data_IF_053263396415
#
_entry.id   IF_053263396415
#
_cell.length_a   1.000
_cell.length_b   1.000
_cell.length_c   1.000
_cell.angle_alpha   90.00
_cell.angle_beta   90.00
_cell.angle_gamma   90.00
#
_symmetry.space_group_name_H-M   'P 1'
#
loop_
_entity.id
_entity.type
_entity.pdbx_description
1 polymer ?
#
# COMPACT_ATOMS: atom_id res chain seq x y z
N UNK A 1 -23.07 -9.09 -16.74
CA UNK A 1 -22.73 -8.56 -15.69
C UNK A 1 -21.42 -8.22 -16.09
N UNK A 2 -20.84 -7.31 -16.65
CA UNK A 2 -19.73 -6.84 -16.72
C UNK A 2 -19.26 -5.08 -17.44
N UNK A 3 -20.27 -4.40 -17.30
CA UNK A 3 -20.24 -3.04 -17.65
C UNK A 3 -19.66 -2.13 -17.12
N UNK A 4 -19.05 -2.26 -15.74
CA UNK A 4 -18.36 -1.68 -14.83
C UNK A 4 -17.02 -1.43 -15.33
N UNK A 5 -16.27 -2.67 -15.33
CA UNK A 5 -15.02 -3.11 -15.22
C UNK A 5 -14.41 -2.53 -16.63
N UNK A 6 -15.63 -2.43 -17.58
CA UNK A 6 -15.24 -1.94 -19.31
C UNK A 6 -14.89 -0.72 -19.47
N UNK A 7 -15.83 0.21 -18.37
CA UNK A 7 -15.75 1.45 -18.22
C UNK A 7 -14.73 2.06 -17.59
N UNK A 8 -14.06 1.06 -16.82
CA UNK A 8 -12.29 1.81 -16.39
C UNK A 8 -11.57 1.74 -16.78
N UNK A 9 -11.26 0.63 -18.07
CA UNK A 9 -9.92 0.31 -18.59
C UNK A 9 -10.32 1.36 -19.52
N UNK A 10 -11.63 1.44 -20.62
CA UNK A 10 -12.12 2.42 -21.44
C UNK A 10 -11.21 3.79 -21.27
N UNK A 11 -12.24 4.51 -20.01
CA UNK A 11 -11.84 5.87 -19.49
C UNK A 11 -10.64 6.01 -19.81
N UNK A 12 -9.69 5.33 -18.85
CA UNK A 12 -8.25 5.14 -19.07
C UNK A 12 -7.68 5.34 -20.41
N UNK A 13 -7.84 4.36 -21.23
CA UNK A 13 -7.75 4.50 -22.71
C UNK A 13 -7.94 5.67 -23.35
N UNK A 14 -8.98 5.77 -23.02
CA UNK A 14 -9.34 6.88 -24.22
C UNK A 14 -9.26 8.80 -23.85
N UNK A 15 -8.41 8.60 -22.74
CA UNK A 15 -7.61 9.79 -22.12
C UNK A 15 -5.68 9.47 -22.46
N UNK A 16 -5.53 8.62 -22.40
CA UNK A 16 -4.39 8.03 -22.94
C UNK A 16 -4.03 8.25 -24.24
N UNK A 17 -5.07 7.83 -24.72
CA UNK A 17 -5.50 7.96 -26.72
C UNK A 17 -5.10 10.01 -27.13
N UNK A 18 -6.24 10.36 -26.25
CA UNK A 18 -6.31 11.30 -26.70
C UNK A 18 -5.00 12.58 -26.58
N UNK A 19 -4.20 12.26 -25.27
CA UNK A 19 -3.22 12.66 -25.06
C UNK A 19 -1.62 11.90 -25.87
N UNK A 20 -2.10 11.19 -26.95
CA UNK A 20 -0.77 10.62 -27.57
C UNK A 20 -0.01 9.56 -27.15
N UNK A 21 -0.10 9.26 -25.67
CA UNK A 21 0.53 8.25 -24.89
C UNK A 21 0.37 6.87 -25.44
N UNK A 22 -0.88 6.44 -26.73
CA UNK A 22 -0.79 5.46 -26.83
C UNK A 22 -2.08 5.39 -28.26
N UNK A 23 -1.24 4.67 -29.09
CA UNK A 23 -2.15 4.94 -30.84
C UNK A 23 -4.10 4.26 -30.86
N UNK A 24 -4.57 4.53 -31.87
CA UNK A 24 -5.54 3.59 -31.65
C UNK A 24 -5.69 2.14 -31.82
N UNK A 25 -4.60 1.61 -32.38
CA UNK A 25 -4.48 0.34 -32.81
C UNK A 25 -4.31 -0.43 -31.25
N UNK A 26 -3.33 0.52 -30.35
CA UNK A 26 -3.46 -0.39 -28.99
C UNK A 26 -4.46 -0.02 -27.75
N UNK A 27 -5.29 1.28 -28.35
CA UNK A 27 -6.81 1.34 -27.19
C UNK A 27 -7.46 0.29 -27.94
N UNK A 28 -7.82 -0.12 -29.03
CA UNK A 28 -8.44 -1.63 -29.44
C UNK A 28 -8.07 -2.89 -28.95
N UNK A 29 -6.76 -3.16 -29.01
CA UNK A 29 -6.07 -4.69 -29.19
C UNK A 29 -5.85 -4.71 -27.55
N UNK A 30 -5.69 -3.68 -26.57
CA UNK A 30 -5.40 -3.62 -24.99
C UNK A 30 -6.28 -3.24 -24.06
N UNK A 31 -7.57 -3.32 -24.36
CA UNK A 31 -9.00 -2.87 -23.29
C UNK A 31 -8.79 -4.28 -22.58
N UNK A 32 -8.67 -5.42 -23.15
CA UNK A 32 -8.80 -6.61 -22.02
C UNK A 32 -7.65 -6.58 -20.98
N UNK A 33 -6.83 -6.22 -21.44
CA UNK A 33 -5.29 -5.98 -20.72
C UNK A 33 -5.61 -5.13 -19.57
N UNK A 34 -5.67 -3.86 -19.88
CA UNK A 34 -5.93 -2.76 -19.17
C UNK A 34 -6.87 -3.11 -17.98
N UNK A 35 -8.38 -3.83 -18.58
CA UNK A 35 -9.47 -3.92 -17.65
C UNK A 35 -8.78 -5.23 -16.67
N UNK A 36 -8.19 -5.79 -17.13
CA UNK A 36 -7.96 -7.33 -15.73
C UNK A 36 -6.97 -6.34 -14.96
N UNK A 37 -5.91 -5.48 -15.25
CA UNK A 37 -5.02 -4.86 -14.65
C UNK A 37 -5.74 -3.41 -13.34
N UNK A 38 -6.80 -2.64 -14.19
CA UNK A 38 -7.44 -1.56 -13.45
C UNK A 38 -8.74 -2.33 -13.05
N UNK A 39 -9.42 -2.94 -13.60
CA UNK A 39 -10.21 -3.79 -12.34
C UNK A 39 -10.05 -4.23 -11.07
N UNK A 40 -8.63 -4.92 -10.71
CA UNK A 40 -8.29 -4.80 -9.71
C UNK A 40 -7.72 -4.03 -8.86
N UNK A 41 -8.45 -3.58 -7.47
CA UNK A 41 -8.67 -2.77 -6.63
C UNK A 41 -7.21 -2.27 -5.97
N UNK A 42 -6.40 -3.22 -6.04
CA UNK A 42 -4.98 -2.94 -5.07
C UNK A 42 -3.85 -2.10 -6.41
N UNK A 43 -4.48 -2.37 -7.70
CA UNK A 43 -3.82 -1.73 -9.15
C UNK A 43 -4.15 -0.44 -9.06
N UNK A 44 -5.70 -0.50 -9.10
CA UNK A 44 -6.29 1.04 -8.97
C UNK A 44 -5.49 2.00 -7.81
N UNK A 45 -5.43 1.16 -6.36
CA UNK A 45 -4.94 2.29 -5.50
C UNK A 45 -3.62 2.40 -5.87
N UNK A 46 -2.56 1.38 -6.31
CA UNK A 46 -1.27 1.77 -6.65
C UNK A 46 -1.19 3.13 -7.51
N UNK A 47 -1.65 3.49 -8.58
CA UNK A 47 -2.31 4.42 -9.82
C UNK A 47 -2.90 5.61 -9.08
N UNK A 48 -3.44 5.33 -7.87
CA UNK A 48 -4.20 6.52 -7.17
C UNK A 48 -5.56 6.73 -7.90
N UNK A 49 -6.02 5.56 -8.94
CA UNK A 49 -7.51 5.80 -9.37
C UNK A 49 -8.27 5.12 -8.30
N UNK A 50 -9.64 6.52 -8.52
CA UNK A 50 -10.84 6.57 -7.08
C UNK A 50 -11.52 6.72 -8.52
N UNK A 51 -13.05 6.02 -7.81
CA UNK A 51 -14.39 6.00 -8.58
C UNK A 51 -14.99 6.81 -7.45
N UNK A 52 -16.27 7.35 -7.76
CA UNK A 52 -16.88 8.27 -7.13
C UNK A 52 -18.22 7.58 -7.20
N UNK A 53 -19.31 7.90 -5.94
CA UNK A 53 -20.66 7.60 -6.18
C UNK A 53 -21.22 7.37 -8.11
N UNK A 54 -20.86 8.42 -8.72
CA UNK A 54 -21.75 8.79 -10.06
C UNK A 54 -20.97 8.17 -11.05
N UNK A 55 -19.53 7.08 -10.67
CA UNK A 55 -18.82 6.26 -11.33
C UNK A 55 -18.05 7.56 -12.31
N UNK A 56 -17.90 8.53 -12.44
CA UNK A 56 -16.45 9.68 -12.44
C UNK A 56 -15.33 9.10 -11.76
N UNK A 57 -14.22 8.93 -12.65
CA UNK A 57 -12.90 8.56 -12.15
C UNK A 57 -12.06 9.94 -12.49
N UNK A 58 -11.44 9.73 -10.68
CA UNK A 58 -10.26 10.76 -10.08
C UNK A 58 -9.22 9.93 -10.13
N UNK A 59 -8.11 11.31 -10.14
CA UNK A 59 -6.75 10.97 -9.72
C UNK A 59 -6.42 11.36 -8.28
N UNK A 60 -6.31 10.59 -7.55
CA UNK A 60 -5.46 11.37 -6.19
C UNK A 60 -4.18 11.08 -5.72
N UNK A 61 -3.44 11.22 -6.60
CA UNK A 61 -1.64 10.94 -6.67
C UNK A 61 -1.05 12.16 -7.46
N UNK A 62 -0.12 12.95 -6.92
CA UNK A 62 0.83 13.45 -7.85
C UNK A 62 0.85 13.64 -8.93
N UNK A 63 1.00 14.24 -9.98
CA UNK A 63 0.72 14.33 -11.50
C UNK A 63 1.96 13.80 -12.19
N UNK A 64 2.94 13.95 -11.69
CA UNK A 64 4.17 13.68 -12.34
C UNK A 64 4.09 12.00 -12.26
N UNK A 65 3.78 11.64 -11.18
CA UNK A 65 3.67 10.35 -10.67
C UNK A 65 2.90 9.51 -11.46
N UNK A 66 1.32 9.84 -11.56
CA UNK A 66 0.59 9.17 -12.31
C UNK A 66 1.72 9.05 -13.65
N UNK A 67 1.82 10.33 -14.04
CA UNK A 67 2.59 10.15 -15.86
C UNK A 67 3.71 9.24 -15.53
N UNK A 68 4.71 8.76 -14.80
CA UNK A 68 5.65 8.09 -14.99
C UNK A 68 4.98 6.67 -14.45
N UNK A 69 4.08 6.39 -13.65
CA UNK A 69 3.24 5.12 -13.81
C UNK A 69 2.72 4.76 -14.86
N UNK A 70 1.93 5.80 -15.87
CA UNK A 70 0.95 5.47 -17.08
C UNK A 70 2.31 4.81 -17.86
N UNK A 71 3.08 5.87 -18.31
CA UNK A 71 4.20 5.33 -19.26
C UNK A 71 4.75 4.39 -19.16
N UNK A 72 5.17 3.95 -17.83
CA UNK A 72 5.55 2.50 -17.65
C UNK A 72 5.04 1.12 -17.64
N UNK A 73 3.47 1.46 -17.37
CA UNK A 73 2.69 0.64 -17.84
C UNK A 73 1.90 0.68 -19.37
N UNK A 74 1.57 1.22 -19.71
CA UNK A 74 1.63 1.51 -21.41
C UNK A 74 2.74 1.07 -22.24
N UNK A 75 3.92 1.36 -21.83
CA UNK A 75 5.42 0.64 -22.00
C UNK A 75 5.20 -0.78 -22.00
N UNK A 76 5.18 -1.21 -21.19
CA UNK A 76 4.99 -2.67 -20.39
C UNK A 76 3.90 -3.49 -21.37
N UNK A 77 2.70 -2.74 -21.87
CA UNK A 77 1.30 -3.38 -22.58
C UNK A 77 1.71 -3.77 -24.23
N UNK A 78 2.49 -2.27 -24.53
CA UNK A 78 2.79 -2.46 -25.44
C UNK A 78 4.08 -3.38 -26.35
N UNK A 79 5.01 -3.84 -24.99
CA UNK A 79 5.82 -4.99 -25.47
C UNK A 79 5.66 -6.14 -24.53
N UNK A 80 4.26 -6.27 -24.32
CA UNK A 80 4.09 -7.59 -24.16
C UNK A 80 4.03 -8.52 -23.07
N UNK A 81 4.35 -7.68 -22.09
CA UNK A 81 4.98 -8.36 -20.59
C UNK A 81 3.62 -8.50 -19.85
N UNK A 82 2.37 -7.41 -20.36
CA UNK A 82 1.02 -7.24 -19.87
C UNK A 82 0.23 -8.65 -20.20
N UNK A 83 -0.62 -9.46 -19.79
CA UNK A 83 -1.45 -10.26 -20.76
C UNK A 83 -2.81 -10.26 -19.67
N UNK A 84 -3.98 -10.27 -20.57
CA UNK A 84 -5.48 -10.42 -20.21
C UNK A 84 -5.76 -11.79 -19.37
N UNK A 85 -4.99 -12.72 -19.62
CA UNK A 85 -5.09 -13.95 -18.83
C UNK A 85 -4.36 -13.86 -17.50
N UNK A 86 -3.52 -12.81 -17.11
CA UNK A 86 -3.14 -12.71 -16.16
C UNK A 86 -4.16 -12.25 -14.61
N UNK A 87 -3.60 -13.76 -13.68
CA UNK A 87 -4.57 -13.71 -12.74
C UNK A 87 -4.39 -12.56 -11.82
N UNK A 88 -5.20 -12.83 -10.54
CA UNK A 88 -5.64 -11.56 -9.44
C UNK A 88 -4.06 -11.45 -8.87
N UNK A 89 -2.96 -12.65 -8.69
CA UNK A 89 -1.99 -12.45 -7.72
C UNK A 89 -0.70 -11.91 -8.75
N UNK A 90 -0.69 -11.96 -9.98
CA UNK A 90 0.26 -12.25 -11.14
C UNK A 90 -0.09 -10.05 -10.77
N UNK A 91 -1.28 -9.78 -10.82
CA UNK A 91 -2.04 -7.89 -11.27
C UNK A 91 -0.91 -7.62 -10.12
N UNK A 92 -1.19 -7.93 -8.78
CA UNK A 92 -0.80 -7.04 -7.61
C UNK A 92 1.00 -7.50 -7.27
N UNK A 93 1.24 -8.64 -8.06
CA UNK A 93 2.45 -8.46 -8.35
C UNK A 93 3.61 -7.59 -9.01
N UNK A 94 2.83 -7.22 -10.18
CA UNK A 94 2.93 -6.06 -11.46
C UNK A 94 2.70 -5.22 -10.56
N UNK A 95 1.53 -4.64 -10.09
CA UNK A 95 1.52 -3.59 -9.19
C UNK A 95 3.00 -3.18 -8.11
N UNK A 96 3.08 -3.93 -7.67
CA UNK A 96 4.29 -3.40 -6.36
C UNK A 96 5.19 -3.88 -7.24
N UNK A 97 6.08 -4.43 -8.19
CA UNK A 97 6.63 -4.07 -8.86
C UNK A 97 6.41 -2.90 -9.97
N UNK A 98 5.78 -2.19 -9.82
CA UNK A 98 5.60 -1.26 -11.02
C UNK A 98 5.95 0.14 -10.08
N UNK A 99 5.91 0.17 -8.45
CA UNK A 99 5.98 1.11 -7.84
C UNK A 99 7.22 1.36 -7.07
N UNK A 100 8.15 0.20 -7.24
CA UNK A 100 9.20 -0.40 -6.65
C UNK A 100 10.27 0.47 -7.82
N UNK A 101 9.54 0.09 -9.16
CA UNK A 101 10.86 0.43 -10.69
C UNK A 101 10.51 1.81 -10.70
N UNK A 102 9.53 2.70 -10.41
CA UNK A 102 9.43 4.00 -10.81
C UNK A 102 9.69 4.78 -9.76
N UNK A 103 9.30 4.41 -8.47
CA UNK A 103 10.07 5.26 -7.00
C UNK A 103 9.11 5.98 -7.03
N UNK A 104 7.77 5.73 -7.32
CA UNK A 104 6.96 6.83 -6.61
C UNK A 104 6.20 6.71 -5.08
N UNK A 105 5.88 7.69 -4.71
CA UNK A 105 5.62 7.72 -3.38
C UNK A 105 4.49 7.39 -3.50
N UNK A 106 3.90 6.91 -2.00
CA UNK A 106 2.46 6.67 -0.98
C UNK A 106 1.56 7.70 -1.33
N UNK A 107 2.22 8.75 -0.93
CA UNK A 107 1.35 9.78 -0.81
C UNK A 107 -0.27 10.47 -1.86
N UNK A 108 -0.63 10.79 -1.34
CA UNK A 108 -1.93 11.38 -1.79
C UNK A 108 -2.27 12.60 -1.82
N UNK A 109 -3.14 13.15 -3.05
CA UNK A 109 -3.01 14.08 -2.93
C UNK A 109 -4.58 14.89 -3.27
N UNK A 110 -5.28 15.78 -3.38
CA UNK A 110 -6.91 16.21 -3.81
C UNK A 110 -6.81 16.03 -4.85
N UNK A 111 -7.53 14.90 -4.89
CA UNK A 111 -8.40 14.42 -6.33
C UNK A 111 -8.76 15.36 -7.64
N UNK A 112 -7.88 14.67 -8.56
CA UNK A 112 -8.70 15.97 -9.89
C UNK A 112 -8.96 15.21 -10.92
N UNK A 113 -9.39 15.20 -11.71
CA UNK A 113 -10.48 14.48 -12.69
C UNK A 113 -9.64 13.54 -13.49
N UNK A 114 -9.65 12.44 -13.74
CA UNK A 114 -8.73 11.38 -14.85
C UNK A 114 -8.54 12.21 -15.98
N UNK A 115 -9.48 12.86 -16.79
CA UNK A 115 -9.51 13.83 -17.96
C UNK A 115 -8.11 14.66 -17.65
N UNK A 116 -8.47 15.50 -16.65
CA UNK A 116 -7.71 17.08 -16.59
C UNK A 116 -6.32 16.28 -16.06
N UNK A 117 -6.13 15.51 -15.44
CA UNK A 117 -4.94 14.93 -15.44
C UNK A 117 -3.86 14.07 -16.13
N UNK A 118 -4.92 14.02 -17.56
CA UNK A 118 -4.04 13.93 -18.92
C UNK A 118 -3.78 14.82 -19.62
N UNK A 119 -4.91 15.95 -19.51
CA UNK A 119 -4.43 16.86 -19.91
C UNK A 119 -3.24 17.77 -19.41
N UNK A 120 -3.16 17.52 -18.16
CA UNK A 120 -1.66 17.88 -17.25
C UNK A 120 -0.29 17.42 -18.24
N UNK A 121 -0.81 16.23 -18.38
CA UNK A 121 0.71 15.47 -18.39
C UNK A 121 0.93 15.76 -19.88
N UNK A 122 -0.11 16.09 -20.56
CA UNK A 122 0.38 16.81 -21.96
C UNK A 122 0.93 17.90 -22.35
N UNK A 123 0.15 18.84 -21.82
CA UNK A 123 0.88 20.30 -21.43
C UNK A 123 2.31 20.14 -20.48
N UNK A 124 2.42 19.02 -19.89
CA UNK A 124 3.70 19.30 -18.91
C UNK A 124 5.06 18.85 -20.31
N UNK A 125 4.50 17.83 -21.04
CA UNK A 125 5.20 17.07 -22.29
C UNK A 125 5.91 18.33 -23.49
N UNK A 126 4.66 19.38 -23.57
CA UNK A 126 4.91 20.35 -24.43
C UNK A 126 5.30 21.26 -24.03
N UNK A 127 5.50 21.80 -22.63
CA UNK A 127 6.65 22.74 -22.15
C UNK A 127 8.37 22.49 -22.12
N UNK A 128 8.38 21.38 -22.15
CA UNK A 128 9.91 20.63 -22.01
C UNK A 128 10.18 20.49 -23.53
N UNK A 129 9.35 20.26 -24.60
CA UNK A 129 10.31 19.89 -25.91
C UNK A 129 10.25 21.29 -26.56
N UNK A 130 9.10 22.33 -25.65
CA UNK A 130 9.95 23.51 -26.78
C UNK A 130 11.35 24.02 -25.67
N UNK A 131 12.24 23.88 -24.83
CA UNK A 131 13.12 24.53 -24.70
C UNK A 131 14.69 23.39 -24.70
N UNK A 132 15.10 22.91 -25.57
CA UNK A 132 15.87 22.17 -26.30
C UNK A 132 16.15 21.95 -27.74
N UNK A 133 16.87 23.14 -28.38
CA UNK A 133 17.10 22.53 -29.83
C UNK A 133 18.37 23.26 -29.77
N UNK A 134 19.18 22.44 -29.59
CA UNK A 134 20.88 22.71 -30.43
C UNK A 134 21.10 20.95 -30.56
N UNK A 135 21.24 20.27 -31.97
CA UNK A 135 21.05 19.35 -32.60
C UNK A 135 23.63 19.07 -32.35
N UNK A 136 23.44 17.85 -32.59
CA UNK A 136 24.61 17.86 -33.41
C UNK A 136 23.61 16.36 -34.04
N UNK A 137 24.03 15.94 -35.13
CA UNK A 137 23.79 15.46 -36.60
C UNK A 137 25.31 14.37 -36.50
N UNK A 138 24.68 12.49 -36.44
CA UNK A 138 25.79 11.69 -37.09
C UNK A 138 24.83 10.53 -37.16
N UNK A 139 24.20 10.40 -38.28
CA UNK A 139 24.60 9.31 -39.33
C UNK A 139 24.94 7.47 -39.10
N UNK A 140 23.92 7.05 -39.75
CA UNK A 140 23.70 5.48 -40.63
C UNK A 140 24.59 4.13 -39.26
N UNK A 141 24.19 3.42 -40.11
CA UNK A 141 22.82 2.64 -40.20
C UNK A 141 22.60 0.85 -39.75
N UNK A 142 21.38 0.56 -39.70
CA UNK A 142 20.62 -0.40 -40.50
C UNK A 142 21.86 -2.05 -40.48
N UNK A 143 21.20 -3.02 -40.18
CA UNK A 143 21.61 -4.46 -40.30
C UNK A 143 20.29 -5.78 -39.69
N UNK A 144 19.63 -5.88 -40.56
CA UNK A 144 18.67 -7.16 -39.94
C UNK A 144 19.21 -8.63 -39.26
N UNK A 145 18.14 -9.65 -38.88
CA UNK A 145 18.07 -10.47 -39.29
C UNK A 145 16.72 -11.84 -38.73
N UNK A 146 16.53 -11.65 -39.53
CA UNK A 146 15.49 -13.19 -39.63
C UNK A 146 15.99 -14.25 -38.93
N UNK A 147 15.10 -15.36 -37.83
CA UNK A 147 15.20 -16.42 -37.48
C UNK A 147 13.67 -17.41 -37.25
N UNK A 148 13.41 -18.01 -37.92
CA UNK A 148 12.50 -18.75 -37.68
C UNK A 148 13.09 -19.90 -37.10
N UNK A 149 12.21 -20.64 -36.44
CA UNK A 149 11.87 -21.86 -35.70
C UNK A 149 10.62 -21.77 -35.15
N UNK A 150 9.91 -22.85 -34.85
CA UNK A 150 9.99 -24.12 -35.14
C UNK A 150 8.86 -24.38 -33.83
N UNK A 151 7.75 -25.42 -34.75
CA UNK A 151 6.41 -25.94 -34.22
C UNK A 151 7.25 -27.22 -32.76
N UNK A 152 6.31 -27.45 -32.05
CA UNK A 152 6.21 -28.37 -31.34
C UNK A 152 5.08 -28.32 -30.64
N UNK A 153 4.63 -29.69 -31.31
CA UNK A 153 3.35 -30.21 -30.71
C UNK A 153 3.64 -30.63 -29.23
N UNK A 154 2.73 -30.47 -27.91
CA UNK A 154 2.43 -31.15 -26.82
C UNK A 154 0.90 -31.42 -26.23
N UNK A 155 0.76 -32.70 -26.72
CA UNK A 155 -0.38 -33.52 -26.31
C UNK A 155 -1.48 -33.31 -24.64
N UNK A 156 -2.56 -33.31 -25.14
CA UNK A 156 -3.63 -32.80 -24.50
C UNK A 156 -3.41 -34.11 -23.56
N UNK A 157 -3.34 -34.34 -21.91
CA UNK A 157 -3.59 -34.38 -21.37
C UNK A 157 -4.24 -33.90 -19.95
N UNK A 158 -5.96 -34.47 -20.43
CA UNK A 158 -7.09 -33.63 -19.45
C UNK A 158 -6.93 -34.97 -17.94
N UNK A 159 -6.55 -34.32 -16.76
CA UNK A 159 -5.92 -34.91 -15.71
C UNK A 159 -6.89 -33.94 -15.23
N UNK A 160 -8.28 -34.53 -14.98
CA UNK A 160 -9.40 -33.98 -13.55
C UNK A 160 -8.68 -33.68 -12.19
N UNK A 161 -7.93 -32.54 -11.91
CA UNK A 161 -7.72 -31.96 -10.47
C UNK A 161 -8.54 -31.29 -10.07
N UNK A 162 -9.35 -31.61 -8.61
CA UNK A 162 -10.26 -30.35 -7.99
C UNK A 162 -9.11 -29.46 -7.59
N UNK A 163 -9.27 -28.26 -7.98
CA UNK A 163 -8.22 -27.25 -8.06
C UNK A 163 -8.83 -26.71 -6.52
N UNK A 164 -8.01 -27.41 -5.48
CA UNK A 164 -8.26 -26.62 -4.08
C UNK A 164 -7.56 -25.05 -4.26
N UNK A 165 -8.05 -24.15 -4.28
CA UNK A 165 -8.17 -23.18 -4.52
C UNK A 165 -7.11 -22.43 -2.94
N UNK A 166 -6.15 -22.86 -3.40
CA UNK A 166 -4.81 -22.57 -2.33
C UNK A 166 -5.07 -21.13 -1.78
N UNK A 167 -5.69 -20.31 -0.78
CA UNK A 167 -5.35 -19.08 -0.84
C UNK A 167 -4.16 -18.23 -0.23
N UNK A 168 -3.69 -18.08 -0.88
CA UNK A 168 -2.22 -17.59 -0.27
C UNK A 168 -1.87 -16.03 0.24
N UNK A 169 -1.90 -16.46 1.66
CA UNK A 169 -2.28 -14.99 2.58
C UNK A 169 -1.21 -14.08 2.33
N UNK A 170 -0.90 -13.21 1.87
CA UNK A 170 0.16 -12.09 1.05
C UNK A 170 0.66 -11.37 2.81
N UNK A 171 1.62 -11.10 2.95
CA UNK A 171 1.76 -11.08 4.73
C UNK A 171 1.75 -9.60 4.07
N UNK A 172 1.42 -8.79 5.41
CA UNK A 172 1.66 -7.02 5.16
C UNK A 172 2.92 -6.95 5.28
N UNK A 173 3.55 -5.59 4.29
CA UNK A 173 4.67 -5.51 4.55
C UNK A 173 4.57 -3.94 5.66
N UNK A 174 4.04 -3.46 6.49
CA UNK A 174 4.01 -2.59 7.71
C UNK A 174 2.84 -2.96 8.90
N UNK A 175 3.16 -2.63 9.54
CA UNK A 175 1.94 -2.75 10.91
C UNK A 175 0.80 -2.47 10.75
N UNK A 176 0.88 -1.06 9.73
CA UNK A 176 -0.50 -0.77 9.56
C UNK A 176 -0.83 0.19 10.34
N UNK A 177 -2.19 0.62 10.06
CA UNK A 177 -3.07 1.97 11.02
C UNK A 177 -4.73 1.75 10.20
N UNK A 178 -5.02 2.51 10.89
CA UNK A 178 -6.60 3.14 10.91
C UNK A 178 -6.67 4.34 11.07
N UNK A 179 -7.79 4.96 10.25
CA UNK A 179 -7.71 6.74 9.77
C UNK A 179 -8.09 6.91 11.77
N UNK A 180 -8.85 6.40 12.00
CA UNK A 180 -9.20 6.40 13.73
C UNK A 180 -8.09 6.54 14.63
N UNK A 181 -7.43 5.47 14.63
CA UNK A 181 -6.23 5.70 15.29
C UNK A 181 -4.89 6.48 15.20
N UNK A 182 -4.94 6.96 13.84
CA UNK A 182 -4.49 8.01 12.96
C UNK A 182 -4.74 9.38 14.08
N UNK A 183 -6.14 9.24 13.84
CA UNK A 183 -7.09 11.39 14.15
C UNK A 183 -6.77 10.88 15.62
N UNK A 184 -6.36 9.83 16.52
CA UNK A 184 -6.22 9.69 18.28
C UNK A 184 -5.00 10.08 18.55
N UNK A 185 -4.51 9.78 17.89
CA UNK A 185 -2.86 10.49 18.19
C UNK A 185 -2.68 11.76 17.71
N UNK A 186 -2.89 12.25 16.52
CA UNK A 186 -3.09 13.68 15.91
C UNK A 186 -3.69 14.28 17.50
N UNK A 187 -4.68 14.16 17.86
CA UNK A 187 -5.68 14.88 19.05
C UNK A 187 -4.81 14.16 20.76
N UNK A 188 -4.20 13.56 20.71
CA UNK A 188 -3.13 13.35 21.63
C UNK A 188 -2.51 14.51 22.09
N UNK A 189 -1.90 15.76 21.74
CA UNK A 189 -1.10 16.94 22.07
C UNK A 189 0.70 16.33 21.88
N UNK A 190 0.73 14.78 21.86
CA UNK A 190 2.33 14.99 22.15
C UNK A 190 2.60 14.69 20.59
N UNK A 191 3.52 15.09 20.61
CA UNK A 191 4.51 15.55 19.19
C UNK A 191 5.22 14.16 18.70
N UNK A 192 6.20 13.70 20.34
CA UNK A 192 6.27 12.93 20.24
C UNK A 192 5.87 11.53 19.75
N UNK A 193 4.93 10.77 20.46
CA UNK A 193 3.94 10.09 20.55
C UNK A 193 3.47 9.47 18.55
N UNK A 194 3.25 11.36 18.40
CA UNK A 194 2.97 11.03 16.72
C UNK A 194 4.08 10.53 16.33
N UNK A 195 5.13 11.31 16.07
CA UNK A 195 6.35 11.03 15.59
C UNK A 195 6.72 9.46 15.67
N UNK A 196 6.64 8.80 16.77
CA UNK A 196 6.78 7.61 17.07
C UNK A 196 5.60 6.59 16.24
N UNK A 197 4.34 6.89 16.52
CA UNK A 197 3.47 6.44 15.50
C UNK A 197 3.91 6.14 14.27
N UNK A 198 3.79 7.63 13.46
CA UNK A 198 4.34 7.26 12.20
C UNK A 198 5.55 6.70 12.02
N UNK A 199 6.53 6.82 12.40
CA UNK A 199 7.65 6.07 12.09
C UNK A 199 7.48 4.11 12.32
N UNK A 200 6.38 3.58 13.10
CA UNK A 200 6.35 2.10 13.48
C UNK A 200 5.39 2.30 12.26
N UNK A 201 4.59 3.05 11.30
CA UNK A 201 3.13 2.63 10.77
C UNK A 201 3.94 2.96 9.07
N UNK A 202 4.90 3.65 9.14
CA UNK A 202 5.46 3.97 7.82
C UNK A 202 6.62 2.64 7.45
N UNK A 203 7.85 1.94 8.61
CA UNK A 203 8.92 1.38 8.14
C UNK A 203 7.59 -0.10 7.80
N UNK A 204 8.99 -0.50 6.75
CA UNK A 204 9.08 -1.83 6.66
C UNK A 204 8.84 -3.25 7.53
N UNK A 205 8.22 -4.06 7.47
CA UNK A 205 8.12 -4.96 8.83
C UNK A 205 9.44 -6.22 8.09
N UNK A 206 9.26 -6.24 6.70
CA UNK A 206 10.19 -6.89 5.92
C UNK A 206 11.77 -6.85 6.31
N UNK A 207 11.91 -5.64 6.40
CA UNK A 207 13.19 -5.15 6.54
C UNK A 207 14.03 -4.85 8.08
N UNK A 208 12.80 -3.98 8.25
CA UNK A 208 13.00 -3.52 10.07
C UNK A 208 12.36 -3.73 10.99
N UNK A 209 11.58 -5.51 11.03
CA UNK A 209 11.05 -6.18 12.00
C UNK A 209 11.54 -5.33 13.22
N UNK A 210 13.22 -5.52 13.81
CA UNK A 210 13.17 -5.45 15.14
C UNK A 210 13.48 -3.61 15.55
N UNK A 211 13.85 -2.64 14.50
CA UNK A 211 13.60 -1.59 15.10
C UNK A 211 11.81 -1.07 15.00
N UNK A 212 11.10 -1.60 14.13
CA UNK A 212 9.64 -1.45 14.47
C UNK A 212 9.03 -2.10 15.57
N UNK A 213 9.71 -3.50 16.09
CA UNK A 213 9.35 -4.23 17.83
C UNK A 213 9.75 -3.31 18.59
N UNK A 214 11.10 -2.57 18.76
CA UNK A 214 11.49 -1.58 19.73
C UNK A 214 10.77 -0.62 19.74
N UNK A 215 10.08 0.27 18.07
CA UNK A 215 9.88 1.69 17.99
C UNK A 215 8.31 1.28 18.51
N UNK A 216 7.70 0.02 18.32
CA UNK A 216 6.01 -0.21 19.24
C UNK A 216 5.97 -0.15 20.38
N UNK A 217 6.88 -0.84 20.98
CA UNK A 217 7.33 -1.17 22.43
C UNK A 217 7.56 0.52 23.08
N UNK A 218 8.62 1.30 22.53
CA UNK A 218 8.27 2.44 22.95
C UNK A 218 7.63 3.64 23.03
N UNK A 219 6.75 3.27 21.90
CA UNK A 219 5.42 3.61 21.32
C UNK A 219 4.25 3.86 23.27
N UNK A 220 4.35 1.85 23.54
CA UNK A 220 3.29 1.97 24.50
C UNK A 220 4.20 2.38 25.76
N UNK A 221 4.86 2.37 25.91
CA UNK A 221 5.79 2.77 27.36
C UNK A 221 5.63 4.34 27.56
N UNK A 222 5.44 4.96 26.27
CA UNK A 222 4.86 6.44 26.01
C UNK A 222 4.12 7.02 26.02
N UNK A 223 3.15 5.87 25.62
CA UNK A 223 1.79 6.07 25.85
C UNK A 223 1.03 5.97 27.56
N UNK A 224 1.54 4.66 28.11
CA UNK A 224 1.57 4.57 29.82
C UNK A 224 1.62 5.97 30.37
N UNK A 225 3.17 6.37 29.85
CA UNK A 225 3.63 7.17 30.96
C UNK A 225 2.47 8.83 30.63
N UNK A 226 1.99 8.98 29.24
CA UNK A 226 0.96 10.20 29.26
C UNK A 226 -0.11 10.16 30.08
N UNK A 227 -0.58 8.29 29.97
CA UNK A 227 -2.13 8.57 30.16
C UNK A 227 -1.63 8.51 32.65
N UNK A 228 -0.42 8.66 32.93
CA UNK A 228 -0.51 8.96 34.51
C UNK A 228 0.26 7.41 34.68
N UNK A 229 0.87 6.62 33.92
CA UNK A 229 2.21 5.54 34.51
C UNK A 229 3.00 6.15 35.81
N UNK A 230 3.23 5.00 36.76
CA UNK A 230 4.10 5.92 37.60
C UNK A 230 5.59 4.99 37.32
N UNK A 231 5.92 4.77 35.96
CA UNK A 231 7.34 3.98 35.79
C UNK A 231 7.46 2.73 35.78
N UNK A 232 5.88 1.83 36.12
CA UNK A 232 5.87 0.33 35.98
C UNK A 232 5.98 0.49 34.55
N UNK A 233 5.79 -1.35 33.94
CA UNK A 233 5.69 -1.57 32.53
C UNK A 233 4.88 -1.48 32.20
N UNK A 234 3.98 -1.01 30.92
CA UNK A 234 3.02 -0.64 30.32
C UNK A 234 2.30 -2.06 30.94
N UNK A 235 2.89 -3.01 30.36
CA UNK A 235 1.99 -4.13 30.40
C UNK A 235 1.56 -4.93 32.16
N UNK A 236 1.98 -4.30 32.88
CA UNK A 236 1.34 -3.90 34.19
C UNK A 236 0.71 -2.62 34.25
N UNK A 237 0.92 -1.80 34.40
CA UNK A 237 0.62 -0.44 34.15
C UNK A 237 -1.41 -0.72 33.54
N UNK A 238 -1.15 -1.21 32.49
CA UNK A 238 -2.61 -1.56 31.57
C UNK A 238 -3.13 -3.04 31.81
N UNK A 239 -2.98 -3.24 33.25
CA UNK A 239 -3.68 -4.98 33.79
C UNK A 239 -5.39 -4.67 33.46
N UNK A 240 -5.63 -6.49 33.69
CA UNK A 240 -7.23 -6.56 33.40
C UNK A 240 -8.02 -5.50 33.94
N UNK A 241 -7.75 -5.44 35.26
CA UNK A 241 -8.89 -4.40 36.28
C UNK A 241 -8.78 -2.99 35.65
N UNK A 242 -7.73 -2.11 34.58
CA UNK A 242 -7.92 -1.04 34.04
C UNK A 242 -8.54 -1.17 32.91
N UNK A 243 -8.35 -2.08 32.34
CA UNK A 243 -8.96 -2.24 31.54
C UNK A 243 -10.34 -2.41 31.33
N UNK A 244 -11.14 -2.34 32.17
CA UNK A 244 -12.90 -2.97 32.43
C UNK A 244 -13.06 -1.64 32.89
N UNK A 245 -11.95 -0.87 34.10
CA UNK A 245 -12.54 0.03 34.96
C UNK A 245 -12.63 1.66 34.25
N UNK A 246 -11.07 1.71 33.22
CA UNK A 246 -10.93 2.91 33.41
C UNK A 246 -11.40 3.05 31.45
N UNK A 247 -11.16 1.95 30.78
CA UNK A 247 -11.86 1.89 29.52
C UNK A 247 -12.49 1.03 28.69
N UNK A 248 -13.59 0.69 30.11
CA UNK A 248 -15.07 -0.01 29.33
C UNK A 248 -15.03 -1.26 28.64
N UNK A 249 -13.50 -2.19 28.65
CA UNK A 249 -13.48 -3.11 28.15
C UNK A 249 -14.11 -4.57 29.21
N UNK A 250 -15.42 -4.49 29.30
CA UNK A 250 -16.04 -5.73 30.07
C UNK A 250 -16.21 -7.02 29.58
N UNK A 251 -15.50 -7.38 27.76
CA UNK A 251 -15.86 -8.93 27.38
C UNK A 251 -14.21 -9.17 27.95
N UNK A 252 -14.21 -10.75 28.79
CA UNK A 252 -13.00 -11.36 29.30
C UNK A 252 -12.09 -11.91 28.30
N UNK A 253 -12.69 -12.22 27.38
CA UNK A 253 -11.71 -12.47 26.52
C UNK A 253 -11.09 -11.44 25.50
N UNK A 254 -11.86 -10.53 25.02
CA UNK A 254 -11.06 -9.06 24.40
C UNK A 254 -10.05 -8.85 25.56
N UNK A 255 -10.67 -8.90 26.64
CA UNK A 255 -9.35 -8.41 27.66
C UNK A 255 -8.44 -9.56 27.73
N UNK A 256 -8.35 -10.94 28.04
CA UNK A 256 -7.18 -11.48 27.82
C UNK A 256 -6.57 -11.45 26.48
N UNK A 257 -6.71 -11.28 25.04
CA UNK A 257 -6.19 -10.90 24.20
C UNK A 257 -5.11 -9.45 23.90
N UNK A 258 -5.89 -8.82 24.54
CA UNK A 258 -4.93 -7.54 24.76
C UNK A 258 -4.17 -7.96 25.61
N UNK A 259 -4.22 -8.09 26.94
CA UNK A 259 -2.89 -8.94 27.96
C UNK A 259 -1.93 -9.74 27.31
N UNK A 260 -2.25 -10.40 26.49
CA UNK A 260 -1.59 -11.44 26.03
C UNK A 260 -0.55 -10.54 24.57
N UNK A 261 -0.97 -9.92 23.70
CA UNK A 261 -0.37 -9.03 23.23
C UNK A 261 0.82 -8.06 23.84
N UNK A 262 0.01 -7.47 24.64
CA UNK A 262 0.44 -6.51 25.71
C UNK A 262 2.29 -7.35 26.02
N UNK A 263 1.73 -8.47 27.07
CA UNK A 263 2.74 -9.61 27.50
C UNK A 263 4.01 -9.63 26.08
N UNK A 264 3.44 -10.43 25.10
CA UNK A 264 4.57 -10.64 24.32
C UNK A 264 5.28 -9.32 23.59
N UNK A 265 4.59 -8.10 23.32
CA UNK A 265 5.16 -6.91 23.25
C UNK A 265 6.19 -6.29 24.02
N UNK A 266 6.26 -6.36 25.31
CA UNK A 266 6.88 -6.27 26.74
C UNK A 266 8.45 -7.27 26.58
N UNK A 267 8.12 -8.66 25.87
CA UNK A 267 9.08 -9.62 26.10
C UNK A 267 9.84 -8.91 25.07
N UNK A 268 9.17 -9.59 23.67
CA UNK A 268 10.10 -9.23 22.62
C UNK A 268 10.84 -7.63 21.86
N UNK A 269 10.19 -6.87 22.50
CA UNK A 269 10.80 -5.11 23.00
C UNK A 269 12.28 -5.27 24.32
N UNK A 270 11.43 -5.38 24.81
CA UNK A 270 13.00 -5.58 26.04
C UNK A 270 14.14 -6.43 25.95
N UNK A 271 13.94 -7.74 24.87
CA UNK A 271 15.03 -8.47 24.61
C UNK A 271 15.60 -8.09 23.37
N UNK A 272 14.95 -7.25 22.13
CA UNK A 272 15.42 -6.81 21.34
C UNK A 272 16.43 -5.76 21.48
N UNK A 273 16.06 -5.20 22.73
CA UNK A 273 16.13 -3.50 22.88
C UNK A 273 18.09 -3.91 23.97
N UNK A 274 17.53 -4.83 24.63
CA UNK A 274 18.93 -5.33 25.87
C UNK A 274 19.74 -6.82 25.39
N UNK A 275 19.30 -7.25 24.30
CA UNK A 275 20.34 -8.42 24.48
C UNK A 275 21.18 -8.46 23.53
N UNK A 276 22.50 -8.60 23.11
CA UNK A 276 23.58 -8.40 22.47
C UNK A 276 23.17 -9.10 21.07
N UNK A 277 22.16 -10.50 21.11
CA UNK A 277 22.25 -11.32 20.12
C UNK A 277 20.77 -11.81 19.54
N UNK A 278 19.73 -11.42 20.90
CA UNK A 278 18.66 -11.69 20.07
C UNK A 278 17.65 -10.65 20.16
N UNK A 279 16.85 -10.99 18.86
CA UNK A 279 15.57 -9.65 18.27
C UNK A 279 14.51 -9.94 17.91
N UNK A 280 13.27 -9.55 17.97
CA UNK A 280 12.39 -10.16 16.81
C UNK A 280 12.44 -9.46 15.42
N UNK A 281 12.04 -11.36 14.64
CA UNK A 281 11.88 -11.12 13.45
C UNK A 281 10.52 -11.42 12.91
N UNK A 282 9.41 -11.43 14.11
CA UNK A 282 7.85 -12.03 13.01
C UNK A 282 7.41 -10.56 13.03
N UNK A 283 7.42 -9.97 11.90
CA UNK A 283 6.80 -8.95 11.48
C UNK A 283 5.07 -9.03 11.42
N UNK A 284 4.99 -10.59 11.16
CA UNK A 284 3.27 -10.93 11.11
C UNK A 284 2.87 -11.03 12.20
N UNK A 285 2.94 -11.94 13.66
CA UNK A 285 2.63 -11.75 14.67
C UNK A 285 2.73 -10.31 14.96
N UNK A 286 3.79 -9.23 14.75
CA UNK A 286 3.45 -8.12 15.69
C UNK A 286 2.45 -7.20 14.64
N UNK A 287 2.55 -7.31 13.59
CA UNK A 287 1.53 -6.47 13.37
C UNK A 287 0.04 -7.41 13.37
N UNK A 288 -0.54 -8.50 13.54
CA UNK A 288 -1.80 -8.70 14.36
C UNK A 288 -1.90 -8.52 15.85
N UNK A 289 -0.60 -8.42 16.45
CA UNK A 289 -0.88 -7.69 18.01
C UNK A 289 -1.09 -6.62 17.73
N UNK A 290 -0.16 -5.74 16.61
CA UNK A 290 -0.72 -3.91 16.16
C UNK A 290 -2.46 -4.02 16.54
N UNK A 291 -2.76 -4.41 15.43
CA UNK A 291 -4.32 -4.68 15.16
C UNK A 291 -5.03 -5.27 16.06
N UNK A 292 -4.87 -6.50 17.16
CA UNK A 292 -5.05 -6.54 18.35
C UNK A 292 -5.04 -5.62 19.27
N UNK A 293 -4.23 -4.66 19.38
CA UNK A 293 -4.31 -3.04 20.40
C UNK A 293 -4.80 -2.05 20.21
N UNK A 294 -5.00 -2.16 18.77
CA UNK A 294 -5.98 -0.69 18.07
C UNK A 294 -6.84 -0.28 18.97
N UNK A 295 -7.77 -0.90 19.29
CA UNK A 295 -9.01 -0.58 19.90
C UNK A 295 -8.80 0.01 21.02
N UNK A 296 -7.70 -1.03 21.95
CA UNK A 296 -7.35 -0.41 23.07
C UNK A 296 -6.09 0.76 23.23
N UNK A 297 -5.67 0.69 22.18
CA UNK A 297 -4.57 2.25 22.11
C UNK A 297 -5.75 3.84 21.69
N UNK A 298 -6.86 3.34 21.33
CA UNK A 298 -7.88 4.36 20.85
C UNK A 298 -8.81 4.69 22.24
N UNK A 299 -8.96 4.01 22.62
CA UNK A 299 -9.97 4.07 24.10
C UNK A 299 -8.91 4.57 24.92
N UNK A 300 -7.13 4.57 25.31
CA UNK A 300 -6.16 4.76 26.29
C UNK A 300 -6.02 6.76 25.50
N UNK A 301 -5.69 6.66 24.05
CA UNK A 301 -5.84 8.41 23.74
C UNK A 301 -6.86 9.12 23.97
N UNK A 302 -8.10 8.07 24.09
CA UNK A 302 -9.49 9.07 24.08
C UNK A 302 -9.89 9.66 25.92
N UNK A 303 -8.94 8.38 26.83
CA UNK A 303 -8.79 8.86 28.00
C UNK A 303 -8.48 10.48 28.44
N UNK A 304 -6.96 10.25 27.73
CA UNK A 304 -6.27 11.33 28.09
C UNK A 304 -6.97 12.85 27.96
N UNK A 305 -7.94 12.75 26.29
CA UNK A 305 -8.39 13.89 25.97
C UNK A 305 -9.46 14.33 26.72
N UNK A 306 -10.13 13.54 27.42
CA UNK A 306 -11.17 14.18 28.29
C UNK A 306 -10.61 14.60 29.80
N UNK A 307 -9.70 13.99 30.27
CA UNK A 307 -8.81 14.09 31.40
C UNK A 307 -7.80 15.51 31.24
N UNK A 308 -8.03 16.21 29.95
CA UNK A 308 -7.40 17.52 30.25
C UNK A 308 -8.52 18.38 29.78
N UNK A 309 -9.31 18.20 30.09
CA UNK A 309 -10.63 19.13 29.83
C UNK A 309 -11.20 19.45 31.30
N UNK A 310 -11.18 18.58 32.09
CA UNK A 310 -11.06 18.84 33.30
C UNK A 310 -9.90 19.59 34.44
#
# INVERSE_FOLDING_TARGET
MGGGRNRDAAALLDAALAEGLITEEDRVSKLTTVQRYIGNPTMRVAFGIVRDSLGDYWVNREINEFAVLSKVFFDDMRQGRLSSRSDAAAVIRYSDQLLERTGVSNDRVAPISLKSAFDEIANSTKENSAGDQKAPEDDTPESGRARDHAESNKKDDVKDRSEEEHFDIKPRLTIGGTPELETAFAKSGSQKLQSLYISCTTLSLRNHCPIVTVGFWSLMESLAALHGGDGSTFDGYFGQSRMETDFGFTNKEQRKNFSAALKRLTEKGNSTKHSSIAASFDGKQLANDFDVLTPFMIAVLRSIQNGAEE
#
